data_IF_192512756526
#
_entry.id   IF_192512756526
#
_cell.length_a   1.000
_cell.length_b   1.000
_cell.length_c   1.000
_cell.angle_alpha   90.00
_cell.angle_beta   90.00
_cell.angle_gamma   90.00
#
_symmetry.space_group_name_H-M   'P 1'
#
loop_
_entity.id
_entity.type
_entity.pdbx_description
1 polymer ?
#
# COMPACT_ATOMS: atom_id res chain seq x y z
N UNK A 1 72.96 13.39 -39.54
CA UNK A 1 71.65 12.75 -39.05
C UNK A 1 70.77 13.18 -40.10
N UNK A 2 69.76 12.58 -40.18
CA UNK A 2 68.25 13.32 -41.04
C UNK A 2 67.08 12.27 -40.98
N UNK A 3 66.43 12.93 -41.03
CA UNK A 3 64.92 12.79 -41.82
C UNK A 3 64.23 11.41 -41.07
N UNK A 4 62.54 11.44 -40.63
CA UNK A 4 61.46 10.88 -41.37
C UNK A 4 61.25 9.23 -40.85
N UNK A 5 60.37 9.31 -40.08
CA UNK A 5 59.58 8.09 -39.68
C UNK A 5 58.18 8.79 -39.32
N UNK A 6 57.71 9.87 -40.14
CA UNK A 6 56.04 8.94 -41.03
C UNK A 6 54.96 8.47 -39.92
N UNK A 7 53.90 8.93 -40.13
CA UNK A 7 52.59 8.76 -39.51
C UNK A 7 52.13 7.10 -39.59
N UNK A 8 51.87 6.80 -38.53
CA UNK A 8 51.45 5.45 -37.99
C UNK A 8 50.40 5.16 -39.14
N UNK A 9 50.92 4.09 -39.94
CA UNK A 9 50.12 3.54 -40.75
C UNK A 9 49.91 2.20 -39.68
N UNK A 10 48.76 1.79 -40.65
CA UNK A 10 47.77 0.57 -40.24
C UNK A 10 48.73 -0.34 -41.32
N UNK A 11 48.58 -1.66 -40.59
CA UNK A 11 49.21 -2.94 -41.31
C UNK A 11 47.91 -3.42 -43.05
N UNK A 12 48.67 -3.74 -43.57
CA UNK A 12 47.75 -4.12 -44.92
C UNK A 12 47.10 -5.50 -44.49
N UNK A 13 46.04 -5.80 -45.28
CA UNK A 13 44.80 -6.91 -44.64
C UNK A 13 45.46 -8.46 -44.42
N UNK A 14 46.44 -8.88 -45.21
CA UNK A 14 46.53 -9.60 -45.46
C UNK A 14 47.81 -9.99 -44.47
N UNK A 15 48.43 -8.85 -43.97
CA UNK A 15 49.28 -8.88 -42.57
C UNK A 15 48.41 -9.23 -41.29
N UNK A 16 47.43 -8.44 -41.33
CA UNK A 16 46.59 -8.42 -40.46
C UNK A 16 46.05 -9.98 -39.90
N UNK A 17 45.48 -10.52 -41.04
CA UNK A 17 45.03 -11.86 -41.34
C UNK A 17 45.80 -13.02 -40.99
N UNK A 18 46.95 -12.51 -41.46
CA UNK A 18 48.85 -13.87 -40.81
C UNK A 18 49.04 -13.69 -39.76
N UNK A 19 48.61 -12.60 -38.90
CA UNK A 19 49.27 -11.88 -37.65
C UNK A 19 50.24 -11.64 -37.58
N UNK A 20 51.27 -11.00 -38.85
CA UNK A 20 52.43 -10.55 -39.32
C UNK A 20 53.01 -9.69 -38.91
N UNK A 21 53.87 -8.79 -38.57
CA UNK A 21 55.11 -7.91 -39.01
C UNK A 21 54.61 -6.96 -40.29
N UNK A 22 54.31 -6.09 -40.65
CA UNK A 22 54.13 -5.09 -41.54
C UNK A 22 55.12 -4.58 -41.60
N UNK A 23 55.83 -4.31 -42.59
CA UNK A 23 56.99 -2.83 -43.00
C UNK A 23 56.39 -2.46 -43.97
N UNK A 24 56.62 -0.92 -44.29
CA UNK A 24 56.71 -0.22 -45.65
C UNK A 24 57.97 0.16 -46.35
N UNK A 25 58.55 0.35 -46.77
CA UNK A 25 59.95 0.66 -47.53
C UNK A 25 59.85 1.45 -48.68
N UNK A 26 60.24 2.57 -48.74
CA UNK A 26 59.90 4.02 -49.69
C UNK A 26 59.05 4.00 -50.71
N UNK A 27 58.48 3.50 -50.95
CA UNK A 27 57.31 3.48 -51.68
C UNK A 27 55.68 3.11 -51.35
N UNK A 28 55.23 3.88 -50.89
CA UNK A 28 53.61 3.66 -49.36
C UNK A 28 52.79 2.60 -50.25
N UNK A 29 52.67 2.13 -51.34
CA UNK A 29 51.89 1.05 -52.37
C UNK A 29 52.03 -0.15 -52.07
N UNK A 30 52.94 -0.59 -51.07
CA UNK A 30 53.34 -2.31 -50.47
C UNK A 30 53.93 -2.21 -49.45
N UNK A 31 53.84 -3.19 -49.02
CA UNK A 31 54.74 -3.65 -47.83
C UNK A 31 55.69 -4.86 -48.04
N UNK A 32 56.77 -4.30 -47.64
CA UNK A 32 58.43 -5.37 -47.93
C UNK A 32 57.85 -6.72 -48.16
N UNK A 33 56.97 -7.44 -47.65
CA UNK A 33 56.90 -9.14 -47.37
C UNK A 33 55.55 -9.64 -48.35
N UNK A 34 54.85 -8.44 -48.78
CA UNK A 34 53.94 -8.88 -50.11
C UNK A 34 54.37 -8.73 -51.30
N UNK A 35 55.39 -7.47 -51.40
CA UNK A 35 56.17 -7.52 -52.59
C UNK A 35 57.12 -8.35 -52.92
N UNK A 36 57.86 -9.01 -51.58
CA UNK A 36 58.65 -9.73 -51.72
C UNK A 36 58.03 -11.25 -52.08
N UNK A 37 56.87 -11.47 -51.78
CA UNK A 37 56.10 -12.81 -52.13
C UNK A 37 55.00 -12.34 -53.64
N UNK A 38 55.22 -11.41 -54.05
CA UNK A 38 54.44 -10.90 -55.42
C UNK A 38 52.90 -11.36 -55.60
N UNK A 39 52.58 -10.69 -54.37
CA UNK A 39 50.91 -10.69 -54.19
C UNK A 39 50.82 -9.42 -53.59
N UNK A 40 49.31 -8.85 -53.92
CA UNK A 40 48.64 -8.04 -53.84
C UNK A 40 48.32 -7.42 -52.00
N UNK A 41 48.57 -6.36 -51.95
CA UNK A 41 49.16 -5.24 -50.52
C UNK A 41 48.14 -4.63 -50.69
N UNK A 42 46.85 -4.69 -50.02
CA UNK A 42 45.56 -3.52 -50.01
C UNK A 42 45.63 -3.35 -48.86
N UNK A 43 46.02 -1.76 -48.12
CA UNK A 43 45.57 -1.03 -46.69
C UNK A 43 43.92 -0.81 -46.64
N UNK A 44 44.07 -0.59 -45.26
CA UNK A 44 42.13 -0.08 -44.94
C UNK A 44 42.55 1.02 -45.04
N UNK A 45 41.31 1.87 -45.58
CA UNK A 45 41.42 3.53 -46.15
C UNK A 45 40.35 4.06 -44.51
N UNK A 46 39.81 3.23 -43.81
CA UNK A 46 39.08 3.47 -42.74
C UNK A 46 39.25 2.20 -41.38
N UNK A 47 38.78 2.25 -40.06
CA UNK A 47 38.88 1.57 -39.19
C UNK A 47 36.98 0.78 -39.50
N UNK A 48 37.19 -0.04 -39.00
CA UNK A 48 35.68 -0.37 -38.89
C UNK A 48 34.85 0.22 -37.46
N UNK A 49 33.40 0.62 -37.89
CA UNK A 49 32.52 1.22 -36.78
C UNK A 49 32.49 0.62 -35.68
N UNK A 50 33.01 0.86 -35.06
CA UNK A 50 32.94 -0.11 -33.47
C UNK A 50 31.65 0.15 -32.91
N UNK A 51 30.80 -0.91 -32.78
CA UNK A 51 29.41 -1.10 -32.79
C UNK A 51 29.17 -1.74 -31.34
N UNK A 52 29.89 -0.74 -30.26
CA UNK A 52 29.98 -1.47 -29.03
C UNK A 52 30.15 -0.02 -27.32
N UNK A 53 29.75 1.19 -28.02
CA UNK A 53 30.17 1.66 -27.26
C UNK A 53 28.66 2.41 -27.69
N UNK A 54 27.74 2.58 -26.08
CA UNK A 54 27.10 3.29 -26.17
C UNK A 54 26.73 4.67 -25.75
N UNK A 55 25.58 5.69 -26.15
CA UNK A 55 25.50 6.46 -26.64
C UNK A 55 25.45 7.05 -24.76
N UNK A 56 25.83 8.01 -23.90
CA UNK A 56 25.38 8.77 -23.15
C UNK A 56 23.88 8.68 -22.87
N UNK A 57 22.82 9.26 -24.06
CA UNK A 57 21.54 8.79 -24.09
C UNK A 57 21.07 7.67 -23.76
N UNK A 58 21.39 6.62 -24.26
CA UNK A 58 21.61 5.17 -23.91
C UNK A 58 22.09 4.72 -22.57
N UNK A 59 22.94 4.71 -22.31
CA UNK A 59 23.28 4.82 -20.72
C UNK A 59 22.23 5.91 -19.63
N UNK A 60 21.71 7.27 -20.04
CA UNK A 60 20.69 7.51 -19.31
C UNK A 60 19.18 6.81 -19.30
N UNK A 61 19.15 6.01 -20.54
CA UNK A 61 17.39 5.52 -20.37
C UNK A 61 17.50 4.35 -19.83
N UNK A 62 18.87 3.64 -19.26
CA UNK A 62 18.60 2.30 -19.07
C UNK A 62 19.18 2.91 -17.17
N UNK A 63 19.37 3.88 -17.00
CA UNK A 63 19.48 4.70 -15.75
C UNK A 63 17.54 4.77 -15.53
N UNK A 64 17.36 5.34 -16.80
CA UNK A 64 15.52 5.73 -16.25
C UNK A 64 15.02 4.69 -16.07
N UNK A 65 14.84 3.31 -16.65
CA UNK A 65 14.32 2.51 -16.44
C UNK A 65 14.67 1.82 -15.46
N UNK A 66 15.78 1.57 -14.53
CA UNK A 66 16.40 1.22 -13.60
C UNK A 66 15.58 2.02 -12.43
N UNK A 67 16.11 3.30 -12.54
CA UNK A 67 14.99 3.69 -11.42
C UNK A 67 13.39 3.90 -11.39
N UNK A 68 12.99 3.72 -12.71
CA UNK A 68 11.60 3.09 -12.64
C UNK A 68 11.49 1.51 -11.78
N UNK A 69 12.31 0.86 -12.54
CA UNK A 69 12.05 -0.57 -11.62
C UNK A 69 12.17 -0.25 -10.23
N UNK A 70 13.29 0.08 -9.67
CA UNK A 70 13.37 0.35 -7.98
C UNK A 70 12.10 0.95 -7.47
N UNK A 71 11.62 1.98 -8.70
CA UNK A 71 10.03 2.65 -7.80
C UNK A 71 8.70 1.88 -7.84
N UNK A 72 8.83 1.15 -8.89
CA UNK A 72 7.84 -0.04 -8.63
C UNK A 72 8.13 -1.13 -7.52
N UNK A 73 9.36 -1.43 -7.31
CA UNK A 73 9.86 -2.51 -6.32
C UNK A 73 9.46 -1.91 -4.48
N UNK A 74 10.09 -0.81 -5.03
CA UNK A 74 9.21 0.21 -3.61
C UNK A 74 8.30 0.06 -3.26
N UNK A 75 7.01 -0.08 -4.69
CA UNK A 75 5.34 0.00 -3.90
C UNK A 75 5.22 -1.22 -4.09
N UNK A 76 6.17 -1.90 -2.50
CA UNK A 76 5.34 -3.11 -2.21
C UNK A 76 5.42 -3.06 -0.70
N UNK A 77 4.52 -2.83 0.34
CA UNK A 77 4.40 -2.68 1.59
C UNK A 77 5.33 -3.06 2.59
N UNK A 78 6.31 -1.71 3.38
CA UNK A 78 6.44 -1.80 4.63
C UNK A 78 8.37 -1.25 4.80
N UNK A 79 8.00 -0.21 5.58
CA UNK A 79 8.97 0.70 6.29
C UNK A 79 10.42 0.85 5.96
N UNK A 80 10.97 2.04 6.21
CA UNK A 80 10.56 3.21 6.69
C UNK A 80 11.90 3.68 7.42
N UNK A 81 12.06 5.11 7.43
CA UNK A 81 11.30 6.62 7.36
C UNK A 81 11.41 7.05 6.03
N UNK A 82 12.08 8.19 5.93
CA UNK A 82 12.13 9.99 6.56
C UNK A 82 12.20 11.00 6.14
N UNK A 83 11.46 11.99 6.80
CA UNK A 83 11.29 13.03 6.32
C UNK A 83 10.22 13.80 5.62
N UNK A 84 9.81 15.09 5.89
CA UNK A 84 8.70 15.55 5.90
C UNK A 84 8.05 15.79 4.59
N UNK A 85 6.88 15.37 4.34
CA UNK A 85 5.47 15.83 3.41
C UNK A 85 4.84 15.02 4.08
N UNK A 86 3.42 16.17 3.96
CA UNK A 86 2.26 16.42 4.38
C UNK A 86 1.55 15.12 4.31
N UNK A 87 1.31 13.96 4.90
CA UNK A 87 0.81 12.74 4.52
C UNK A 87 -0.88 12.81 3.63
N UNK A 88 -0.31 12.43 2.41
CA UNK A 88 -1.97 12.44 1.54
C UNK A 88 -2.97 11.72 2.57
N UNK A 89 -3.98 12.24 2.59
CA UNK A 89 -5.38 10.94 3.38
C UNK A 89 -5.76 10.67 1.77
N UNK A 90 -5.47 9.31 2.59
CA UNK A 90 -5.86 8.10 1.42
C UNK A 90 -7.59 8.33 1.25
N UNK A 91 -7.81 8.50 0.06
CA UNK A 91 -9.44 8.70 -0.05
C UNK A 91 -10.15 7.46 -0.14
N UNK A 92 -11.26 8.05 0.72
CA UNK A 92 -12.43 7.77 1.21
C UNK A 92 -12.90 6.12 -0.01
N UNK A 93 -13.67 5.34 0.47
CA UNK A 93 -13.89 4.21 -1.09
C UNK A 93 -14.41 4.48 -2.06
N UNK A 94 -15.29 5.92 -1.87
CA UNK A 94 -15.89 6.40 -3.05
C UNK A 94 -15.22 7.75 -3.69
N UNK A 95 -14.18 8.28 -2.71
CA UNK A 95 -12.93 9.14 -3.60
C UNK A 95 -11.91 8.46 -4.64
N UNK A 96 -11.68 7.12 -4.27
CA UNK A 96 -10.74 6.49 -4.87
C UNK A 96 -11.72 5.75 -6.03
N UNK A 97 -13.03 5.75 -6.23
CA UNK A 97 -14.03 5.15 -6.92
C UNK A 97 -13.85 3.61 -6.64
N UNK A 98 -13.65 3.07 -5.71
CA UNK A 98 -13.50 1.58 -5.39
C UNK A 98 -15.15 0.82 -5.78
N UNK A 99 -16.13 1.88 -5.30
CA UNK A 99 -17.56 1.82 -4.91
C UNK A 99 -17.67 3.08 -5.70
N UNK A 100 -18.98 2.98 -6.34
CA UNK A 100 -19.88 4.01 -6.43
C UNK A 100 -21.14 4.10 -5.77
N UNK A 101 -21.65 5.35 -5.71
CA UNK A 101 -22.60 5.91 -4.33
C UNK A 101 -23.76 5.10 -4.54
N UNK A 102 -24.29 4.00 -5.51
CA UNK A 102 -25.44 3.23 -6.09
C UNK A 102 -24.98 1.86 -5.81
N UNK A 103 -23.44 1.62 -5.52
CA UNK A 103 -23.41 0.10 -4.95
C UNK A 103 -23.06 0.39 -3.37
N UNK A 104 -22.65 1.47 -3.27
CA UNK A 104 -22.55 1.93 -1.22
C UNK A 104 -24.13 1.58 -0.39
N UNK A 105 -24.90 2.31 -1.76
CA UNK A 105 -26.68 2.19 -0.88
C UNK A 105 -26.93 0.49 -0.98
N UNK A 106 -26.80 0.45 -2.09
CA UNK A 106 -27.38 -1.26 -2.14
C UNK A 106 -26.61 -2.32 -1.21
N UNK A 107 -25.15 -1.97 -0.90
CA UNK A 107 -24.55 -2.98 0.29
C UNK A 107 -24.95 -2.44 1.82
N UNK A 108 -25.12 -1.42 1.96
CA UNK A 108 -25.86 -0.82 3.44
C UNK A 108 -27.48 -1.12 2.72
N UNK A 109 -28.35 -1.14 2.04
CA UNK A 109 -29.28 -2.14 2.12
C UNK A 109 -29.49 -3.50 2.34
N UNK A 110 -28.21 -3.89 1.66
CA UNK A 110 -27.96 -5.70 1.82
C UNK A 110 -27.75 -5.96 3.54
N UNK A 111 -26.83 -5.00 3.97
CA UNK A 111 -26.74 -4.84 5.50
C UNK A 111 -27.91 -4.56 6.06
N UNK A 112 -28.97 -3.88 5.86
CA UNK A 112 -30.61 -3.82 6.25
C UNK A 112 -31.21 -5.24 6.35
N UNK A 113 -31.16 -5.53 5.49
CA UNK A 113 -32.08 -7.03 4.97
C UNK A 113 -31.51 -7.90 5.33
N UNK A 114 -30.22 -8.37 5.56
CA UNK A 114 -29.61 -9.53 5.67
C UNK A 114 -28.89 -9.56 6.95
N UNK A 115 -27.88 -8.53 7.39
CA UNK A 115 -26.95 -8.69 8.22
C UNK A 115 -27.90 -8.10 9.73
N UNK A 116 -28.35 -7.25 9.55
CA UNK A 116 -28.96 -6.09 10.92
C UNK A 116 -30.28 -7.10 11.64
N UNK A 117 -31.06 -8.10 10.99
CA UNK A 117 -32.03 -8.62 11.70
C UNK A 117 -31.06 -10.74 12.34
N UNK A 118 -29.79 -10.52 12.17
CA UNK A 118 -29.17 -11.88 12.69
C UNK A 118 -28.53 -11.14 13.71
N UNK A 119 -27.69 -9.94 14.14
CA UNK A 119 -27.39 -9.24 14.92
C UNK A 119 -27.71 -7.78 15.35
N UNK A 120 -28.75 -7.60 15.47
CA UNK A 120 -30.18 -6.41 15.86
C UNK A 120 -29.30 -5.53 17.26
N UNK A 121 -27.98 -5.43 17.42
CA UNK A 121 -27.27 -4.69 18.36
C UNK A 121 -26.40 -2.77 17.43
N UNK A 122 -26.26 -3.21 16.05
CA UNK A 122 -26.24 -1.96 15.26
C UNK A 122 -27.27 -1.95 14.18
N UNK A 123 -28.19 -1.08 14.39
CA UNK A 123 -29.00 -0.37 14.28
C UNK A 123 -28.90 1.01 13.01
N UNK A 124 -28.87 0.73 11.61
CA UNK A 124 -29.01 2.04 10.48
C UNK A 124 -30.33 2.24 10.00
N UNK A 125 -30.50 3.35 10.53
CA UNK A 125 -32.08 4.22 10.42
C UNK A 125 -32.57 4.41 8.42
N UNK A 126 -33.49 3.84 8.25
CA UNK A 126 -33.31 4.03 6.60
C UNK A 126 -33.55 5.52 6.00
N UNK A 127 -33.24 6.00 6.76
CA UNK A 127 -33.38 7.84 6.47
C UNK A 127 -31.68 8.29 6.09
N UNK A 128 -30.96 7.02 6.40
CA UNK A 128 -29.55 7.28 6.44
C UNK A 128 -29.00 6.27 5.48
N UNK A 129 -28.89 7.81 4.52
CA UNK A 129 -27.74 6.97 3.18
C UNK A 129 -26.58 6.79 3.18
N UNK A 130 -25.86 6.20 2.19
CA UNK A 130 -24.53 5.88 2.33
C UNK A 130 -23.49 7.06 2.60
N UNK A 131 -23.97 8.51 1.93
CA UNK A 131 -23.05 9.64 2.41
C UNK A 131 -22.94 10.10 3.52
N UNK A 132 -24.33 9.90 3.98
CA UNK A 132 -24.45 10.64 5.98
C UNK A 132 -24.14 9.19 6.79
N UNK A 133 -24.03 7.94 6.12
CA UNK A 133 -23.11 7.18 7.24
C UNK A 133 -22.05 7.52 7.24
N UNK A 134 -21.33 7.37 6.14
CA UNK A 134 -19.70 8.05 5.72
C UNK A 134 -19.24 9.15 6.49
N UNK A 135 -20.60 10.36 6.61
CA UNK A 135 -19.82 11.88 7.18
C UNK A 135 -20.09 11.51 9.05
N UNK A 136 -21.02 10.50 9.43
CA UNK A 136 -21.43 10.39 10.96
C UNK A 136 -20.06 9.02 11.38
N UNK A 137 -20.15 8.28 10.54
CA UNK A 137 -19.80 6.91 11.21
C UNK A 137 -18.99 6.70 10.06
N UNK A 138 -17.25 7.29 9.68
CA UNK A 138 -16.62 6.80 8.72
C UNK A 138 -15.93 5.17 9.17
N UNK A 139 -15.43 4.54 9.70
CA UNK A 139 -15.19 3.64 10.37
C UNK A 139 -16.37 2.48 9.91
N UNK A 140 -17.37 2.84 10.48
CA UNK A 140 -18.81 1.93 10.52
C UNK A 140 -19.35 1.71 9.18
N UNK A 141 -18.64 2.81 8.29
CA UNK A 141 -19.36 2.44 7.08
C UNK A 141 -18.16 1.64 6.39
N UNK A 142 -17.19 2.04 6.31
CA UNK A 142 -16.07 0.66 5.68
C UNK A 142 -16.48 -0.48 6.50
N UNK A 143 -16.58 -0.79 7.80
CA UNK A 143 -17.20 -2.06 8.17
C UNK A 143 -18.31 -2.66 7.64
N UNK A 144 -19.50 -1.71 7.57
CA UNK A 144 -20.55 -2.46 6.92
C UNK A 144 -20.26 -2.43 5.06
N UNK A 145 -19.57 -1.75 4.49
CA UNK A 145 -19.23 -2.19 3.11
C UNK A 145 -18.00 -3.52 3.15
N UNK A 146 -17.48 -3.36 4.09
CA UNK A 146 -16.49 -4.49 4.07
C UNK A 146 -17.33 -6.11 4.29
N UNK A 147 -18.49 -6.10 5.20
CA UNK A 147 -19.22 -7.60 5.44
C UNK A 147 -20.11 -8.11 4.64
N UNK A 148 -20.85 -7.11 3.68
CA UNK A 148 -21.70 -6.80 2.68
C UNK A 148 -21.19 -7.11 1.29
N UNK A 149 -20.13 -7.49 1.29
CA UNK A 149 -19.47 -7.52 0.05
C UNK A 149 -18.45 -8.84 -0.27
N UNK A 150 -19.19 -10.12 0.51
CA UNK A 150 -18.81 -11.28 0.47
C UNK A 150 -18.86 -11.84 -0.97
N UNK A 151 -19.90 -11.40 -2.29
CA UNK A 151 -19.88 -11.41 -3.35
C UNK A 151 -18.99 -11.10 -4.06
N UNK A 152 -18.10 -10.72 -3.83
CA UNK A 152 -16.97 -10.09 -4.17
C UNK A 152 -15.12 -10.36 -3.59
N UNK A 153 -14.73 -11.22 -3.76
CA UNK A 153 -13.75 -11.67 -2.53
C UNK A 153 -12.68 -11.11 -2.46
N UNK A 154 -12.48 -10.16 -4.02
CA UNK A 154 -11.16 -9.78 -3.99
C UNK A 154 -10.96 -8.36 -3.25
N UNK A 155 -12.71 -7.57 -3.80
CA UNK A 155 -12.91 -6.42 -3.41
C UNK A 155 -12.81 -6.53 -1.81
N UNK A 156 -13.79 -7.26 -1.28
CA UNK A 156 -13.29 -7.27 0.03
C UNK A 156 -12.20 -7.95 0.94
N UNK A 157 -11.03 -8.34 -0.11
CA UNK A 157 -10.15 -7.93 1.31
C UNK A 157 -9.07 -6.76 0.72
N UNK A 158 -9.40 -5.78 -0.35
CA UNK A 158 -8.75 -4.88 -0.30
C UNK A 158 -9.83 -3.64 0.71
N UNK A 159 -10.92 -4.27 1.15
CA UNK A 159 -11.81 -3.82 2.36
C UNK A 159 -11.62 -4.37 3.77
N UNK A 160 -10.96 -5.30 3.63
CA UNK A 160 -10.23 -5.43 5.20
C UNK A 160 -8.88 -4.93 5.32
N UNK A 161 -8.16 -4.97 4.14
CA UNK A 161 -6.85 -4.31 4.57
C UNK A 161 -7.45 -2.76 4.87
N UNK A 162 -8.67 -1.86 4.39
CA UNK A 162 -8.73 -0.36 5.21
C UNK A 162 -9.15 -0.70 6.41
N UNK A 163 -10.33 -1.49 6.43
CA UNK A 163 -10.70 -1.73 8.37
C UNK A 163 -9.35 -2.00 9.07
N UNK A 164 -8.42 -2.98 8.60
CA UNK A 164 -7.05 -3.10 9.41
C UNK A 164 -6.55 -1.90 9.43
N UNK A 165 -5.97 -1.04 8.13
CA UNK A 165 -5.68 0.07 8.42
C UNK A 165 -6.04 1.27 9.85
N UNK A 166 -7.47 1.28 9.23
CA UNK A 166 -8.18 2.13 10.36
C UNK A 166 -8.38 1.76 11.84
N UNK A 167 -8.32 0.49 12.18
CA UNK A 167 -7.98 0.02 14.06
C UNK A 167 -6.59 0.45 13.90
N UNK A 168 -5.60 0.02 12.89
CA UNK A 168 -4.44 0.11 13.60
C UNK A 168 -3.82 2.02 13.49
N UNK A 169 -4.41 3.03 12.50
CA UNK A 169 -4.10 4.23 12.86
C UNK A 169 -4.87 4.70 14.16
N UNK A 170 -6.47 4.49 13.92
CA UNK A 170 -7.29 5.48 14.66
C UNK A 170 -7.30 4.73 16.48
N UNK A 171 -7.27 3.55 16.29
CA UNK A 171 -7.92 2.92 17.15
C UNK A 171 -5.98 2.51 18.21
N UNK A 172 -5.10 2.30 17.54
CA UNK A 172 -3.72 2.08 18.46
C UNK A 172 -2.89 3.41 17.76
N UNK A 173 -2.43 4.11 17.06
CA UNK A 173 -1.38 4.64 16.95
C UNK A 173 -2.11 6.33 17.24
N UNK A 174 -3.25 7.07 17.18
CA UNK A 174 -3.93 7.85 17.60
C UNK A 174 -4.55 7.53 18.74
N UNK A 175 -4.94 6.44 19.53
CA UNK A 175 -5.54 6.11 20.77
C UNK A 175 -6.65 6.85 20.96
N UNK A 176 -8.09 6.73 19.63
CA UNK A 176 -9.51 7.40 19.55
C UNK A 176 -9.97 6.89 20.16
N UNK A 177 -10.84 6.66 20.82
CA UNK A 177 -11.87 6.52 21.58
C UNK A 177 -13.57 6.71 21.65
N UNK A 178 -14.50 6.34 20.73
CA UNK A 178 -15.78 6.88 20.18
C UNK A 178 -16.77 5.87 19.45
N UNK A 179 -17.76 6.14 19.09
CA UNK A 179 -18.85 5.21 19.33
C UNK A 179 -19.09 4.90 17.92
N UNK A 180 -18.34 5.23 16.64
CA UNK A 180 -17.91 5.30 15.38
C UNK A 180 -17.27 3.75 15.25
N UNK A 181 -15.81 4.15 16.48
CA UNK A 181 -15.03 2.58 16.46
C UNK A 181 -16.08 1.71 16.71
N UNK A 182 -16.38 1.78 18.07
CA UNK A 182 -17.06 0.37 18.13
C UNK A 182 -17.83 -0.02 17.57
N UNK A 183 -18.95 0.64 17.53
CA UNK A 183 -20.29 0.37 16.30
C UNK A 183 -19.21 -0.67 15.07
N UNK A 184 -18.04 -0.02 14.28
CA UNK A 184 -17.32 -0.75 13.06
C UNK A 184 -16.73 -2.15 13.29
N UNK A 185 -16.45 -1.61 14.90
CA UNK A 185 -15.54 -3.02 15.46
C UNK A 185 -16.81 -4.31 16.24
N UNK A 186 -17.72 -3.99 16.07
CA UNK A 186 -18.73 -4.56 16.49
C UNK A 186 -19.24 -5.71 15.35
N UNK A 187 -19.29 -4.51 14.12
CA UNK A 187 -19.89 -4.98 12.72
C UNK A 187 -18.61 -5.88 12.02
N UNK A 188 -17.33 -5.38 11.90
CA UNK A 188 -16.47 -6.57 11.63
C UNK A 188 -15.94 -7.57 12.23
N UNK A 189 -16.59 -7.52 13.64
CA UNK A 189 -15.89 -9.19 14.53
C UNK A 189 -17.12 -9.70 13.77
N UNK A 190 -18.68 -9.37 14.42
CA UNK A 190 -19.71 -10.22 14.25
C UNK A 190 -20.09 -11.02 13.01
N UNK A 191 -19.34 -10.62 11.94
CA UNK A 191 -19.66 -11.43 10.62
C UNK A 191 -17.70 -11.88 9.80
N UNK A 192 -16.94 -12.05 11.03
CA UNK A 192 -15.59 -12.45 10.60
C UNK A 192 -15.38 -13.91 9.59
N UNK A 193 -16.78 -14.86 9.66
CA UNK A 193 -16.73 -15.93 9.31
C UNK A 193 -17.00 -15.82 7.59
N UNK A 194 -17.00 -14.49 7.05
CA UNK A 194 -17.01 -14.78 5.77
C UNK A 194 -15.56 -14.14 5.39
N UNK A 195 -14.75 -13.78 5.63
CA UNK A 195 -13.25 -13.26 5.63
C UNK A 195 -12.22 -14.48 5.15
N UNK A 196 -12.96 -15.21 4.86
CA UNK A 196 -12.19 -16.46 4.28
C UNK A 196 -10.91 -17.10 4.44
N UNK A 197 -9.82 -15.71 4.50
CA UNK A 197 -8.11 -15.55 4.43
C UNK A 197 -7.45 -15.63 5.56
N UNK A 198 -9.15 -14.89 6.35
CA UNK A 198 -8.43 -14.76 7.88
C UNK A 198 -8.87 -15.78 9.06
N UNK A 199 -9.62 -16.55 8.53
CA UNK A 199 -10.54 -17.02 9.88
C UNK A 199 -10.28 -17.04 10.64
N UNK A 200 -9.07 -17.43 11.39
CA UNK A 200 -8.91 -17.71 12.85
C UNK A 200 -8.02 -16.14 13.90
N UNK A 201 -6.72 -16.43 13.23
CA UNK A 201 -5.47 -15.75 14.03
C UNK A 201 -6.20 -14.71 14.78
N UNK A 202 -7.35 -13.94 14.42
CA UNK A 202 -7.15 -12.43 14.74
C UNK A 202 -8.64 -12.24 15.24
N UNK A 203 -9.73 -13.31 15.33
CA UNK A 203 -11.00 -12.85 15.74
C UNK A 203 -10.84 -12.60 17.39
N UNK A 204 -10.47 -13.51 17.80
CA UNK A 204 -9.92 -12.99 19.18
C UNK A 204 -9.61 -11.73 19.61
N UNK A 205 -8.44 -11.24 19.22
CA UNK A 205 -7.62 -9.55 18.48
C UNK A 205 -8.70 -8.57 18.24
N UNK A 206 -9.62 -9.18 17.64
CA UNK A 206 -10.91 -7.61 17.24
C UNK A 206 -11.96 -7.88 18.62
N UNK A 207 -12.39 -9.26 19.10
CA UNK A 207 -13.28 -9.05 19.93
C UNK A 207 -12.87 -8.77 21.30
N UNK A 208 -11.34 -8.65 21.46
CA UNK A 208 -10.91 -8.45 23.01
C UNK A 208 -11.11 -6.42 22.77
N UNK A 209 -10.45 -5.96 21.39
CA UNK A 209 -10.43 -4.65 20.89
C UNK A 209 -11.60 -4.40 21.10
N UNK A 210 -13.05 -4.70 20.96
CA UNK A 210 -14.24 -4.37 21.06
C UNK A 210 -14.54 -4.48 22.31
N UNK A 211 -14.48 -5.26 23.60
CA UNK A 211 -14.50 -5.20 24.81
C UNK A 211 -13.56 -4.25 25.29
N UNK A 212 -12.52 -3.80 24.97
CA UNK A 212 -11.35 -2.88 25.41
C UNK A 212 -12.04 -1.52 25.33
N UNK A 213 -12.53 -1.18 24.20
CA UNK A 213 -13.42 0.20 23.49
C UNK A 213 -14.88 0.47 24.22
N UNK A 214 -15.68 -0.94 25.02
CA UNK A 214 -16.76 -0.11 25.73
C UNK A 214 -16.02 -0.27 27.17
N UNK A 215 -15.10 -0.45 27.78
CA UNK A 215 -14.53 -0.07 28.95
C UNK A 215 -14.07 1.31 28.73
N UNK A 216 -13.10 1.86 27.73
CA UNK A 216 -12.46 3.13 27.52
C UNK A 216 -13.62 3.28 27.57
N UNK A 217 -14.66 3.80 26.69
CA UNK A 217 -15.97 4.71 27.18
C UNK A 217 -16.76 4.71 27.97
N UNK A 218 -16.68 4.02 28.94
CA UNK A 218 -17.03 3.45 30.38
C UNK A 218 -19.02 2.92 30.10
N UNK A 219 -19.26 2.40 28.64
CA UNK A 219 -20.51 2.10 28.84
C UNK A 219 -21.12 1.01 29.76
N UNK A 220 -19.78 0.05 30.66
CA UNK A 220 -20.13 -1.01 31.45
C UNK A 220 -20.19 -0.34 32.69
N UNK A 221 -19.52 0.95 33.07
CA UNK A 221 -19.93 1.52 34.12
C UNK A 221 -21.30 1.80 34.83
N UNK A 222 -21.77 0.85 36.02
CA UNK A 222 -23.14 1.40 36.90
C UNK A 222 -23.37 2.52 37.40
N UNK A 223 -24.16 3.81 36.84
CA UNK A 223 -24.06 5.04 37.37
C UNK A 223 -23.73 5.38 38.75
N UNK A 224 -24.41 3.85 39.55
CA UNK A 224 -24.06 3.97 41.03
C UNK A 224 -23.16 3.32 41.72
N UNK A 225 -21.51 2.99 41.33
CA UNK A 225 -20.86 2.37 41.41
C UNK A 225 -19.71 3.06 41.31
N UNK A 226 -19.53 4.76 41.55
CA UNK A 226 -18.78 5.27 41.10
C UNK A 226 -17.74 5.18 42.57
N UNK A 227 -16.41 4.24 41.93
CA UNK A 227 -14.97 4.63 42.89
C UNK A 227 -14.47 5.99 42.63
N UNK A 228 -15.14 7.09 42.96
CA UNK A 228 -14.64 8.52 43.01
C UNK A 228 -13.27 8.97 43.03
N UNK A 229 -12.56 8.22 43.94
CA UNK A 229 -11.23 9.07 44.88
C UNK A 229 -10.27 8.93 43.65
N UNK A 230 -10.07 8.47 42.99
CA UNK A 230 -8.63 8.46 42.46
C UNK A 230 -8.61 8.84 40.80
N UNK A 231 -9.72 9.36 39.86
CA UNK A 231 -10.20 9.92 39.16
C UNK A 231 -9.74 11.12 39.41
N UNK A 232 -10.76 11.64 40.04
CA UNK A 232 -10.60 12.98 40.71
C UNK A 232 -9.44 13.59 41.18
N UNK A 233 -8.75 12.72 41.76
CA UNK A 233 -7.57 13.24 42.03
C UNK A 233 -6.20 13.16 41.01
N UNK A 234 -6.38 12.74 40.12
CA UNK A 234 -5.58 12.95 38.87
C UNK A 234 -6.24 14.09 38.03
N UNK A 235 -7.10 14.82 38.20
CA UNK A 235 -7.76 16.22 37.71
C UNK A 235 -8.43 15.99 36.21
N UNK A 236 -9.03 14.64 35.93
CA UNK A 236 -9.86 14.29 34.65
C UNK A 236 -11.23 14.84 34.90
N UNK A 237 -11.86 15.90 34.36
CA UNK A 237 -13.02 16.18 34.81
C UNK A 237 -14.08 15.10 34.44
N UNK A 238 -15.08 14.56 35.57
CA UNK A 238 -15.71 13.25 35.45
C UNK A 238 -17.43 14.32 34.91
N UNK A 239 -17.30 14.20 33.68
CA UNK A 239 -18.35 15.15 32.71
C UNK A 239 -19.64 14.11 32.75
N UNK A 240 -20.69 14.56 33.48
CA UNK A 240 -21.55 14.00 33.56
C UNK A 240 -22.75 14.05 32.13
N UNK A 241 -22.21 14.71 31.18
CA UNK A 241 -22.47 14.99 29.55
C UNK A 241 -21.85 13.51 28.94
N UNK A 242 -20.84 13.31 29.53
CA UNK A 242 -20.49 11.58 28.25
C UNK A 242 -20.83 10.69 29.59
N UNK A 243 -21.27 10.35 31.08
CA UNK A 243 -21.94 9.68 31.47
C UNK A 243 -23.88 9.74 30.70
N UNK A 244 -24.05 10.30 30.37
CA UNK A 244 -25.47 10.83 29.37
C UNK A 244 -25.34 10.23 27.74
N UNK A 245 -24.21 10.89 27.61
CA UNK A 245 -23.72 10.02 26.15
C UNK A 245 -23.93 8.30 25.96
N UNK A 246 -22.85 7.97 27.18
CA UNK A 246 -22.85 6.47 27.05
C UNK A 246 -24.05 5.69 27.35
N UNK A 247 -24.95 6.36 28.25
CA UNK A 247 -26.38 5.67 28.17
C UNK A 247 -27.30 5.90 27.23
N UNK A 248 -26.59 6.44 26.18
CA UNK A 248 -27.73 6.42 24.57
C UNK A 248 -28.27 4.77 23.85
N UNK A 249 -29.49 4.83 23.88
CA UNK A 249 -29.39 3.61 23.23
C UNK A 249 -29.05 3.06 21.84
N UNK A 250 -27.72 3.63 21.43
CA UNK A 250 -26.86 3.05 20.13
C UNK A 250 -25.59 2.35 21.68
N UNK A 251 -25.13 3.25 22.28
CA UNK A 251 -24.49 2.34 23.08
C UNK A 251 -24.56 1.32 24.18
N UNK A 252 -26.03 1.37 24.56
CA UNK A 252 -26.87 0.50 25.34
C UNK A 252 -27.18 -0.97 24.45
N UNK A 253 -27.31 -0.67 23.51
CA UNK A 253 -27.22 -1.59 22.19
C UNK A 253 -25.41 -2.46 22.17
N UNK A 254 -24.57 -1.28 22.08
CA UNK A 254 -23.42 -2.07 21.28
C UNK A 254 -22.98 -2.38 22.94
N UNK A 255 -23.18 -2.51 23.64
CA UNK A 255 -22.68 -3.13 25.16
C UNK A 255 -23.34 -4.32 25.20
N UNK A 256 -24.82 -5.04 24.76
CA UNK A 256 -25.45 -5.51 24.90
C UNK A 256 -24.65 -6.69 23.92
N UNK A 257 -24.24 -6.25 22.39
CA UNK A 257 -23.64 -6.67 21.20
C UNK A 257 -22.44 -7.53 21.55
N UNK A 258 -21.79 -6.68 22.65
CA UNK A 258 -19.95 -6.93 23.33
C UNK A 258 -20.35 -8.50 23.69
N UNK A 259 -21.58 -8.25 24.48
CA UNK A 259 -21.40 -8.71 25.48
C UNK A 259 -22.19 -10.83 24.51
N UNK A 260 -22.82 -10.83 23.80
CA UNK A 260 -23.07 -11.30 23.00
C UNK A 260 -21.93 -12.26 22.01
N UNK A 261 -21.09 -11.61 21.65
CA UNK A 261 -19.87 -11.78 20.90
C UNK A 261 -19.14 -12.39 21.89
N UNK A 262 -19.08 -12.48 23.28
CA UNK A 262 -18.00 -12.87 24.11
C UNK A 262 -19.00 -14.16 24.67
N UNK A 263 -19.93 -14.36 24.09
CA UNK A 263 -20.72 -15.29 24.28
C UNK A 263 -21.07 -16.75 23.86
N UNK A 264 -20.35 -16.47 22.29
CA UNK A 264 -20.25 -17.68 21.38
C UNK A 264 -18.90 -18.06 21.20
#
# INVERSE_FOLDING_TARGET
MSRRQSSRRHACFRCIELKVKCSTQGNDKECQRCSRLGRPCVFPSTLPNNPGRKSRIDELQDQINELRDQLTKRVTPGHGMSGDEAVPHPGDLLTIGILTLAQCNRLLDKFRMVKMPQFPFVIIPDSMNAISLRQEYPFLFVAIMTVSTEDRPALQKDLNHEVKRNISTRIIMNNERNIDLLLGLLVYTAWYHYHWESILPHMYLFLQLTVTMVADLGLDRQPNFTMGDIAASLGRPSSAHQLVANHSAAGKRALLGTFYLCSV
#
